data_IF_978266743810
#
_entry.id   IF_978266743810
#
_cell.length_a   1.000
_cell.length_b   1.000
_cell.length_c   1.000
_cell.angle_alpha   90.00
_cell.angle_beta   90.00
_cell.angle_gamma   90.00
#
_symmetry.space_group_name_H-M   'P 1'
#
loop_
_entity.id
_entity.type
_entity.pdbx_description
1 polymer ?
#
# COMPACT_ATOMS: atom_id res chain seq x y z
N UNK A 1 -15.86 -2.79 -1.33
CA UNK A 1 -15.45 -1.88 -1.41
C UNK A 1 -16.38 -0.68 -0.82
N UNK A 2 -15.41 0.08 -0.31
CA UNK A 2 -15.98 1.75 0.31
C UNK A 2 -15.69 2.64 -0.30
N UNK A 3 -16.25 3.27 -0.51
CA UNK A 3 -16.11 4.99 -1.56
C UNK A 3 -15.73 6.32 -0.37
N UNK A 4 -14.66 6.49 -0.67
CA UNK A 4 -14.15 7.80 -0.73
C UNK A 4 -14.49 9.21 -1.42
N UNK A 5 -15.77 10.21 -0.42
CA UNK A 5 -15.94 10.88 -1.64
C UNK A 5 -15.12 12.19 -1.80
N UNK A 6 -13.76 12.44 -0.58
CA UNK A 6 -12.91 13.33 -0.95
C UNK A 6 -12.30 13.26 -2.40
N UNK A 7 -11.50 11.70 -2.57
CA UNK A 7 -10.59 11.66 -4.15
C UNK A 7 -11.86 11.10 -4.93
N UNK A 8 -12.41 10.91 -4.50
CA UNK A 8 -13.91 9.97 -5.57
C UNK A 8 -13.21 8.58 -6.04
N UNK A 9 -12.28 8.21 -5.18
CA UNK A 9 -12.03 6.62 -5.42
C UNK A 9 -13.41 5.32 -4.24
N UNK A 10 -13.16 4.13 -4.97
CA UNK A 10 -13.52 2.74 -4.26
C UNK A 10 -12.62 1.75 -3.84
N UNK A 11 -12.43 2.06 -2.29
CA UNK A 11 -11.35 0.58 -1.83
C UNK A 11 -11.79 -0.61 -1.55
N UNK A 12 -11.33 -1.73 -1.96
CA UNK A 12 -11.71 -2.74 -1.32
C UNK A 12 -10.78 -3.62 -0.29
N UNK A 13 -11.14 -3.49 0.57
CA UNK A 13 -10.59 -4.02 1.53
C UNK A 13 -10.61 -5.98 1.66
N UNK A 14 -9.31 -6.17 0.99
CA UNK A 14 -9.64 -8.22 0.96
C UNK A 14 -9.29 -8.79 2.03
N UNK A 15 -10.00 -10.00 2.11
CA UNK A 15 -10.07 -11.13 3.17
C UNK A 15 -9.08 -11.80 3.31
N UNK A 16 -8.11 -12.60 2.37
CA UNK A 16 -7.10 -12.94 2.61
C UNK A 16 -5.62 -12.25 2.78
N UNK A 17 -4.26 -13.01 3.63
CA UNK A 17 -3.37 -12.38 3.42
C UNK A 17 -2.93 -13.19 2.19
N UNK A 18 -1.50 -11.87 1.68
CA UNK A 18 -1.25 -12.63 0.17
C UNK A 18 0.24 -11.59 0.24
N UNK A 19 1.34 -12.75 -0.52
CA UNK A 19 2.17 -12.04 -1.13
C UNK A 19 2.10 -10.58 -0.99
N UNK A 20 3.20 -9.28 -1.59
CA UNK A 20 2.96 -8.64 -2.24
C UNK A 20 2.54 -8.54 -3.58
N UNK A 21 3.13 -9.54 -4.30
CA UNK A 21 3.06 -9.91 -6.13
C UNK A 21 1.39 -10.08 -5.87
N UNK A 22 1.07 -11.39 -5.24
CA UNK A 22 -0.39 -12.47 -5.24
C UNK A 22 -1.42 -11.41 -4.92
N UNK A 23 -1.35 -10.23 -3.78
CA UNK A 23 -1.85 -9.30 -3.51
C UNK A 23 -2.53 -7.96 -4.91
N UNK A 24 -1.49 -7.70 -5.47
CA UNK A 24 -1.52 -6.98 -6.59
C UNK A 24 -2.33 -7.46 -7.81
N UNK A 25 -1.94 -9.04 -8.35
CA UNK A 25 -2.41 -9.76 -8.71
C UNK A 25 -4.14 -9.85 -8.46
N UNK A 26 -4.39 -9.96 -7.17
CA UNK A 26 -5.84 -10.24 -6.91
C UNK A 26 -6.63 -8.73 -7.62
N UNK A 27 -6.11 -7.46 -6.82
CA UNK A 27 -6.68 -6.25 -7.16
C UNK A 27 -7.03 -6.06 -8.82
N UNK A 28 -6.01 -6.89 -9.50
CA UNK A 28 -5.37 -6.56 -10.71
C UNK A 28 -6.59 -7.19 -11.31
N UNK A 29 -6.70 -8.68 -11.07
CA UNK A 29 -8.23 -9.27 -11.60
C UNK A 29 -9.35 -9.02 -11.10
N UNK A 30 -9.77 -7.51 -10.05
CA UNK A 30 -11.24 -7.44 -9.75
C UNK A 30 -11.04 -5.75 -10.78
N UNK A 31 -10.06 -5.31 -11.45
CA UNK A 31 -10.09 -4.29 -12.23
C UNK A 31 -9.71 -2.94 -11.25
N UNK A 32 -8.65 -3.31 -10.64
CA UNK A 32 -7.97 -2.55 -9.68
C UNK A 32 -6.22 -2.68 -9.44
N UNK A 33 -5.82 -1.18 -8.50
CA UNK A 33 -4.30 -1.89 -8.29
C UNK A 33 -4.19 -1.94 -6.99
N UNK A 34 -3.66 -2.61 -6.34
CA UNK A 34 -2.90 -2.02 -4.86
C UNK A 34 -3.28 -0.48 -4.51
N UNK A 35 -3.45 -0.25 -3.38
CA UNK A 35 -3.80 1.25 -3.19
C UNK A 35 -2.66 2.06 -3.15
N UNK A 36 -3.21 3.41 -3.89
CA UNK A 36 -1.51 3.97 -3.71
C UNK A 36 -2.78 5.07 -2.63
N UNK A 37 -1.48 6.10 -2.12
CA UNK A 37 -1.70 7.41 -1.43
C UNK A 37 -1.32 8.82 -1.82
N UNK A 38 -2.27 9.87 -2.54
CA UNK A 38 -1.62 11.13 -2.68
C UNK A 38 -2.03 11.94 -1.39
N UNK A 39 -2.87 12.12 -0.84
CA UNK A 39 -2.60 12.89 0.68
C UNK A 39 -3.08 12.46 1.97
N UNK A 40 -2.77 13.28 2.77
CA UNK A 40 -2.33 12.67 4.25
C UNK A 40 -4.73 12.28 4.74
N UNK A 41 -5.44 13.63 3.86
CA UNK A 41 -6.84 12.99 3.71
C UNK A 41 -6.87 11.74 3.29
N UNK A 42 -6.23 11.33 2.41
CA UNK A 42 -6.63 9.23 1.55
C UNK A 42 -5.79 8.91 2.88
N UNK A 43 -4.44 9.11 3.48
CA UNK A 43 -3.55 8.50 4.44
C UNK A 43 -4.84 7.84 5.24
N UNK A 44 -5.21 8.72 6.24
CA UNK A 44 -6.45 8.65 7.30
C UNK A 44 -7.64 8.40 7.09
N UNK A 45 -7.71 8.09 5.63
CA UNK A 45 -9.26 7.35 5.08
C UNK A 45 -9.03 6.06 4.85
N UNK A 46 -8.17 5.96 4.68
CA UNK A 46 -7.44 4.23 4.06
C UNK A 46 -6.88 3.38 5.52
N UNK A 47 -6.60 4.31 6.24
CA UNK A 47 -5.91 3.92 8.02
C UNK A 47 -7.41 3.55 8.78
N UNK A 48 -8.43 4.54 8.60
CA UNK A 48 -10.04 3.99 9.65
C UNK A 48 -10.70 2.45 8.44
N UNK A 49 -10.17 2.51 7.34
CA UNK A 49 -10.90 1.68 7.23
C UNK A 49 -10.13 0.27 7.47
N UNK A 50 -9.11 -0.02 7.61
CA UNK A 50 -7.70 -1.27 7.55
C UNK A 50 -7.98 -1.62 8.93
N UNK A 51 -8.22 -3.04 9.80
CA UNK A 51 -8.01 -3.73 10.96
C UNK A 51 -6.27 -4.31 10.76
N UNK A 52 -5.86 -4.22 9.90
CA UNK A 52 -4.37 -5.67 9.90
C UNK A 52 -3.00 -4.58 9.24
N UNK A 53 -1.81 -5.11 8.96
CA UNK A 53 -0.64 -4.67 7.98
C UNK A 53 -1.54 -4.89 6.69
N UNK A 54 -1.23 -3.71 5.59
CA UNK A 54 -1.96 -4.03 4.47
C UNK A 54 -0.78 -3.36 3.42
N UNK A 55 -0.63 -4.52 2.22
CA UNK A 55 0.03 -4.20 1.05
C UNK A 55 -0.40 -3.28 0.39
N UNK A 56 0.73 -1.55 0.50
CA UNK A 56 0.41 -0.58 -0.47
C UNK A 56 0.95 -0.70 -1.86
N UNK A 57 0.80 -0.04 -3.16
CA UNK A 57 1.37 -0.43 -4.49
C UNK A 57 2.67 0.33 -4.65
N UNK A 58 3.55 0.45 -3.51
CA UNK A 58 5.02 0.65 -3.79
C UNK A 58 5.80 -0.35 -3.07
N UNK A 59 6.96 -0.17 -3.69
CA UNK A 59 7.83 -0.95 -4.12
C UNK A 59 9.13 -0.68 -4.67
N UNK A 60 10.50 -0.96 -4.11
CA UNK A 60 11.55 -0.45 -4.99
C UNK A 60 12.19 -1.60 -5.58
N UNK A 61 11.72 -3.08 -5.68
CA UNK A 61 12.04 -4.61 -6.59
C UNK A 61 13.23 -4.05 -7.51
N UNK A 62 12.65 -3.24 -8.37
CA UNK A 62 13.23 -2.18 -9.49
C UNK A 62 14.97 -1.80 -9.00
N UNK A 63 14.72 -0.76 -8.44
CA UNK A 63 16.19 -0.42 -7.97
C UNK A 63 16.00 0.46 -6.53
N UNK A 64 16.88 -0.42 -6.10
CA UNK A 64 17.21 -0.35 -3.93
C UNK A 64 16.96 1.28 -4.16
N UNK A 65 16.26 1.95 -3.34
CA UNK A 65 16.33 3.21 -2.55
C UNK A 65 15.32 4.28 -3.70
N UNK A 66 14.48 3.91 -4.89
CA UNK A 66 14.19 4.34 -5.40
C UNK A 66 12.85 3.76 -5.57
N UNK A 67 11.45 4.90 -4.29
CA UNK A 67 10.56 4.65 -4.51
C UNK A 67 9.37 6.15 -5.10
N UNK A 68 9.69 6.48 -5.89
CA UNK A 68 9.15 7.94 -6.56
C UNK A 68 8.12 7.74 -7.68
N UNK A 69 7.38 6.50 -7.67
CA UNK A 69 6.29 6.38 -8.50
C UNK A 69 5.22 4.78 -8.06
N UNK A 70 4.24 4.86 -7.94
CA UNK A 70 3.48 3.73 -7.59
C UNK A 70 2.74 2.64 -8.80
N UNK A 71 2.55 1.74 -8.59
CA UNK A 71 2.44 0.63 -9.59
C UNK A 71 1.50 1.05 -10.89
N UNK A 72 0.56 1.80 -10.61
CA UNK A 72 -0.48 2.38 -11.68
C UNK A 72 0.38 3.58 -12.39
N UNK A 73 1.40 4.16 -11.88
CA UNK A 73 2.67 4.94 -13.35
C UNK A 73 2.27 6.71 -12.11
N UNK A 74 1.61 6.55 -10.78
CA UNK A 74 1.31 7.78 -10.14
C UNK A 74 2.31 8.61 -9.41
N UNK A 75 2.99 9.60 -9.85
CA UNK A 75 4.47 9.64 -8.82
C UNK A 75 4.13 9.83 -7.22
N UNK A 76 4.69 9.59 -6.37
CA UNK A 76 4.70 9.73 -4.68
C UNK A 76 5.18 10.79 -4.70
N UNK A 77 4.10 11.56 -4.33
CA UNK A 77 3.96 12.87 -4.00
C UNK A 77 3.84 13.69 -2.62
N UNK A 78 2.97 12.23 -1.85
CA UNK A 78 2.89 12.55 -0.15
C UNK A 78 3.70 10.92 0.11
N UNK A 79 4.01 10.98 1.44
CA UNK A 79 4.22 9.97 1.82
C UNK A 79 4.36 10.47 3.88
N UNK A 80 4.12 9.07 4.30
CA UNK A 80 3.68 9.09 5.80
C UNK A 80 4.61 7.98 6.38
N UNK A 81 6.38 8.16 6.05
CA UNK A 81 6.62 7.30 6.74
C UNK A 81 6.90 7.69 8.19
N UNK A 82 7.47 6.76 8.80
CA UNK A 82 8.18 6.85 10.89
C UNK A 82 9.35 7.36 10.60
N UNK A 83 9.97 7.67 11.65
CA UNK A 83 11.24 7.79 11.51
C UNK A 83 12.17 6.62 11.98
N UNK A 84 11.34 5.27 12.20
CA UNK A 84 12.11 4.13 12.90
C UNK A 84 11.59 3.35 11.26
N UNK A 85 11.44 3.80 10.13
CA UNK A 85 11.28 2.76 9.32
C UNK A 85 12.88 2.33 8.86
N UNK A 86 13.48 1.43 8.53
CA UNK A 86 14.79 1.01 7.97
C UNK A 86 14.60 0.44 7.00
N UNK A 87 14.75 0.75 5.49
CA UNK A 87 15.24 0.05 4.27
C UNK A 87 16.31 -1.00 4.42
N UNK A 88 16.26 -1.75 3.85
CA UNK A 88 17.01 -2.60 3.37
C UNK A 88 16.81 -3.36 2.23
N UNK A 89 18.13 -4.18 1.49
CA UNK A 89 18.32 -4.92 0.11
C UNK A 89 17.12 -6.20 0.30
N UNK A 90 16.52 -6.59 1.25
CA UNK A 90 15.67 -7.30 1.19
C UNK A 90 13.91 -7.64 1.71
N UNK A 91 14.01 -6.08 1.68
CA UNK A 91 12.34 -5.31 2.55
C UNK A 91 12.13 -3.95 1.43
N UNK A 92 11.86 -5.08 0.67
CA UNK A 92 11.44 -4.08 -0.78
C UNK A 92 10.10 -3.86 -1.03
N UNK A 93 8.99 -3.67 -0.31
CA UNK A 93 7.69 -4.26 -0.41
C UNK A 93 6.67 -3.32 1.06
N UNK A 94 6.22 -2.03 0.11
CA UNK A 94 5.67 -1.16 1.00
C UNK A 94 4.13 -2.10 1.63
N UNK A 95 4.02 -1.50 3.07
CA UNK A 95 3.05 -1.71 3.89
C UNK A 95 2.49 -0.73 4.78
N UNK A 96 1.12 -0.44 4.57
CA UNK A 96 0.57 0.41 5.86
C UNK A 96 0.04 -0.32 7.18
N UNK A 97 0.59 -0.09 8.13
CA UNK A 97 0.14 -0.88 9.72
C UNK A 97 -0.99 0.04 10.64
N UNK A 98 -2.27 -0.97 10.94
CA UNK A 98 -3.24 -0.27 11.00
C UNK A 98 -3.35 0.23 12.67
N UNK A 99 -1.84 0.06 13.30
CA UNK A 99 -1.66 0.85 14.72
C UNK A 99 -1.39 2.32 14.85
N UNK A 100 -1.14 2.53 13.76
CA UNK A 100 -0.49 4.10 13.39
C UNK A 100 -0.75 4.83 12.14
N UNK A 101 -0.89 4.13 11.38
CA UNK A 101 -1.52 4.44 9.60
C UNK A 101 0.36 5.07 8.92
N UNK A 102 0.91 4.74 9.29
CA UNK A 102 2.24 4.80 8.89
C UNK A 102 2.63 3.69 7.64
N UNK A 103 3.82 3.99 6.94
CA UNK A 103 4.35 3.41 6.18
C UNK A 103 5.53 2.32 6.34
N UNK A 104 5.88 1.13 6.22
CA UNK A 104 6.85 0.37 6.65
C UNK A 104 7.24 -0.44 5.32
N UNK A 105 8.33 -0.96 5.38
CA UNK A 105 8.97 -1.58 4.57
C UNK A 105 9.00 -3.24 4.96
N UNK A 106 8.99 -4.46 4.09
CA UNK A 106 9.08 -5.60 4.71
C UNK A 106 9.32 -6.52 3.34
N UNK A 107 9.50 -7.68 3.75
CA UNK A 107 10.07 -8.62 2.72
C UNK A 107 8.68 -8.86 2.31
N UNK A 108 8.61 -8.81 0.79
CA UNK A 108 7.43 -8.73 -0.29
C UNK A 108 6.86 -10.54 -0.06
N UNK A 109 8.08 -11.31 0.57
CA UNK A 109 7.53 -12.87 0.97
C UNK A 109 6.56 -12.84 1.77
N UNK A 110 5.99 -11.99 2.99
CA UNK A 110 5.52 -12.25 4.10
C UNK A 110 4.11 -11.55 3.71
N UNK A 111 3.07 -12.36 3.88
CA UNK A 111 1.60 -12.08 4.04
C UNK A 111 1.18 -11.32 4.81
N UNK A 112 0.25 -10.12 3.92
CA UNK A 112 -0.64 -8.84 4.49
C UNK A 112 -1.63 -9.09 3.71
N UNK A 113 -2.92 -7.99 4.45
CA UNK A 113 -4.25 -8.40 3.70
C UNK A 113 -4.02 -7.53 2.63
N UNK A 114 -4.25 -7.55 1.87
CA UNK A 114 -4.47 -6.43 0.63
C UNK A 114 -5.77 -5.77 0.11
N UNK A 115 -5.21 -4.88 -0.20
CA UNK A 115 -5.98 -3.58 -0.27
C UNK A 115 -5.94 -2.95 -1.82
N UNK A 116 -7.50 -3.14 -2.32
CA UNK A 116 -7.49 -2.45 -3.78
C UNK A 116 -8.32 -1.54 -3.89
N UNK A 117 -7.42 -0.54 -4.77
CA UNK A 117 -8.26 1.03 -5.45
C UNK A 117 -8.50 1.28 -6.77
#
# INVERSE_FOLDING_TARGET
WVYEPASGYCYLVGKPRLLWQEARDYCLGVGADLFTIHSAEENAFVHSIILNFVWMALNDLDTEGVLTTFTDGTPVGYSNWTAKTFQSNSRDCVYMKHLDGYWYFDQCSHDFTCVCK
#
